data_IF_545245482594
#
_entry.id   IF_545245482594
#
_cell.length_a   1.000
_cell.length_b   1.000
_cell.length_c   1.000
_cell.angle_alpha   90.00
_cell.angle_beta   90.00
_cell.angle_gamma   90.00
#
_symmetry.space_group_name_H-M   'P 1'
#
loop_
_entity.id
_entity.type
_entity.pdbx_description
1 polymer ?
#
# COMPACT_ATOMS: atom_id res chain seq x y z
N UNK A 1 -48.35 84.66 22.72
CA UNK A 1 -48.93 84.34 23.72
C UNK A 1 -50.45 83.86 23.52
N UNK A 2 -50.48 82.33 24.06
CA UNK A 2 -51.72 81.66 23.50
C UNK A 2 -51.66 80.23 22.62
N UNK A 3 -51.69 79.12 23.02
CA UNK A 3 -52.43 78.37 24.01
C UNK A 3 -52.11 77.03 23.34
N UNK A 4 -51.51 76.44 24.55
CA UNK A 4 -51.15 74.78 24.52
C UNK A 4 -51.93 74.24 25.20
N UNK A 5 -53.36 74.02 24.39
CA UNK A 5 -54.54 73.63 24.78
C UNK A 5 -54.92 72.47 24.05
N UNK A 6 -54.26 71.05 23.52
CA UNK A 6 -54.74 70.18 23.07
C UNK A 6 -53.83 69.04 22.98
N UNK A 7 -52.80 68.86 24.33
CA UNK A 7 -51.94 67.19 24.33
C UNK A 7 -52.89 66.41 25.16
N UNK A 8 -53.60 66.53 25.64
CA UNK A 8 -54.07 65.49 27.10
C UNK A 8 -55.50 65.00 26.69
N UNK A 9 -56.33 64.91 25.70
CA UNK A 9 -57.73 64.57 25.58
C UNK A 9 -57.40 63.30 25.69
N UNK A 10 -56.62 62.25 25.76
CA UNK A 10 -56.63 61.06 25.86
C UNK A 10 -56.46 60.68 27.30
N UNK A 11 -55.83 61.54 28.12
CA UNK A 11 -56.32 61.16 29.77
C UNK A 11 -57.46 61.59 30.31
N UNK A 12 -58.16 60.97 31.77
CA UNK A 12 -59.09 61.19 32.04
C UNK A 12 -59.17 62.25 32.61
N UNK A 13 -60.69 63.08 33.15
CA UNK A 13 -60.45 64.27 33.66
C UNK A 13 -60.43 63.97 35.28
N UNK A 14 -60.82 62.66 35.78
CA UNK A 14 -60.18 62.62 37.28
C UNK A 14 -59.10 62.00 37.80
N UNK A 15 -58.65 62.79 38.35
CA UNK A 15 -57.22 62.13 39.07
C UNK A 15 -57.08 60.92 39.34
N UNK A 16 -58.14 60.22 40.39
CA UNK A 16 -58.23 58.90 40.17
C UNK A 16 -58.59 58.03 39.12
N UNK A 17 -59.10 58.35 38.06
CA UNK A 17 -58.59 57.44 36.73
C UNK A 17 -57.68 57.52 36.19
N UNK A 18 -56.95 58.62 36.73
CA UNK A 18 -55.76 58.96 36.17
C UNK A 18 -54.99 58.21 36.98
N UNK A 19 -54.57 57.61 37.54
CA UNK A 19 -53.69 56.92 38.50
C UNK A 19 -53.87 55.25 38.24
N UNK A 20 -55.33 55.17 37.93
CA UNK A 20 -55.65 53.86 37.82
C UNK A 20 -55.18 53.36 35.97
N UNK A 21 -55.25 54.47 35.10
CA UNK A 21 -54.81 54.32 34.35
C UNK A 21 -53.11 53.92 33.92
N UNK A 22 -52.34 54.57 34.89
CA UNK A 22 -51.23 54.49 35.34
C UNK A 22 -50.69 53.34 35.82
N UNK A 23 -51.33 52.56 36.62
CA UNK A 23 -51.39 51.25 37.11
C UNK A 23 -51.80 50.03 36.18
N UNK A 24 -52.37 50.56 35.07
CA UNK A 24 -52.73 49.67 34.14
C UNK A 24 -51.53 49.69 33.11
N UNK A 25 -51.14 50.79 32.52
CA UNK A 25 -49.67 50.73 31.94
C UNK A 25 -48.70 49.72 31.99
N UNK A 26 -48.42 50.60 33.52
CA UNK A 26 -47.15 49.53 34.37
C UNK A 26 -47.85 48.13 34.41
N UNK A 27 -48.77 47.94 35.00
CA UNK A 27 -49.11 46.41 34.96
C UNK A 27 -48.81 45.79 33.32
N UNK A 28 -49.49 45.92 32.49
CA UNK A 28 -49.61 45.94 31.30
C UNK A 28 -47.95 45.80 31.07
N UNK A 29 -47.14 46.72 30.94
CA UNK A 29 -45.62 47.14 30.67
C UNK A 29 -45.02 45.55 31.54
N UNK A 30 -44.90 45.55 32.53
CA UNK A 30 -44.71 44.19 33.62
C UNK A 30 -45.08 43.03 32.88
N UNK A 31 -46.25 42.34 32.55
CA UNK A 31 -46.92 41.69 32.18
C UNK A 31 -46.25 40.99 30.68
N UNK A 32 -45.55 42.13 29.66
CA UNK A 32 -45.62 42.12 28.08
C UNK A 32 -44.08 42.01 28.88
N UNK A 33 -43.18 42.20 29.32
CA UNK A 33 -41.96 41.87 29.83
C UNK A 33 -41.94 40.70 30.33
N UNK A 34 -42.54 40.11 31.21
CA UNK A 34 -42.76 38.65 31.70
C UNK A 34 -43.11 37.68 30.47
N UNK A 35 -43.95 38.30 29.50
CA UNK A 35 -43.90 37.24 28.34
C UNK A 35 -43.00 36.90 27.47
N UNK A 36 -42.52 38.18 27.24
CA UNK A 36 -40.93 38.28 26.35
C UNK A 36 -40.00 37.22 26.94
N UNK A 37 -40.09 37.79 28.02
CA UNK A 37 -38.83 36.66 28.98
C UNK A 37 -39.51 35.36 29.08
N UNK A 38 -40.26 34.87 29.25
CA UNK A 38 -40.98 33.66 29.16
C UNK A 38 -40.81 32.95 27.70
N UNK A 39 -41.32 34.18 26.55
CA UNK A 39 -40.87 33.17 25.02
C UNK A 39 -39.23 32.84 24.90
N UNK A 40 -38.49 33.86 25.91
CA UNK A 40 -37.26 33.60 25.19
C UNK A 40 -36.81 32.68 25.97
N UNK A 41 -37.29 32.28 27.16
CA UNK A 41 -36.63 31.16 27.66
C UNK A 41 -37.42 29.47 27.46
N UNK A 42 -38.08 29.96 26.53
CA UNK A 42 -38.86 28.71 25.94
C UNK A 42 -38.00 28.27 24.44
N UNK A 43 -37.24 29.56 23.76
CA UNK A 43 -36.68 29.17 22.45
C UNK A 43 -35.27 28.72 22.89
N UNK A 44 -34.78 29.83 24.05
CA UNK A 44 -33.21 29.18 24.53
C UNK A 44 -33.24 27.74 24.52
N UNK A 45 -34.16 27.18 25.40
CA UNK A 45 -34.53 25.74 26.17
C UNK A 45 -34.75 24.74 24.98
N UNK A 46 -35.18 25.32 23.46
CA UNK A 46 -35.33 24.26 22.60
C UNK A 46 -34.03 24.33 21.76
N UNK A 47 -33.48 25.55 21.68
CA UNK A 47 -32.33 25.59 21.13
C UNK A 47 -31.58 24.48 21.98
N UNK A 48 -31.19 24.70 23.15
CA UNK A 48 -30.11 23.63 23.81
C UNK A 48 -30.91 22.39 23.70
N UNK A 49 -32.22 21.78 23.77
CA UNK A 49 -32.72 20.57 23.31
C UNK A 49 -31.90 20.04 21.78
N UNK A 50 -31.86 20.99 20.96
CA UNK A 50 -31.13 20.71 19.61
C UNK A 50 -30.01 20.33 19.54
N UNK A 51 -29.52 21.36 20.50
CA UNK A 51 -28.21 21.12 20.45
C UNK A 51 -27.15 19.99 21.20
N UNK A 52 -28.09 19.80 21.87
CA UNK A 52 -28.05 18.57 22.92
C UNK A 52 -28.13 17.42 21.72
N UNK A 53 -29.03 17.03 21.33
CA UNK A 53 -29.33 16.15 20.09
C UNK A 53 -28.51 15.92 19.68
N UNK A 54 -28.11 16.93 18.84
CA UNK A 54 -26.63 17.11 17.99
C UNK A 54 -25.46 16.33 18.26
N UNK A 55 -25.42 16.70 19.27
CA UNK A 55 -23.93 16.35 20.29
C UNK A 55 -24.26 15.00 20.87
N UNK A 56 -25.35 14.41 21.08
CA UNK A 56 -25.42 12.60 21.09
C UNK A 56 -25.31 12.08 19.69
N UNK A 57 -26.30 12.86 18.44
CA UNK A 57 -25.41 11.94 17.19
C UNK A 57 -23.94 12.67 16.64
N UNK A 58 -23.08 13.52 16.78
CA UNK A 58 -21.72 13.39 16.80
C UNK A 58 -20.94 12.38 17.85
N UNK A 59 -21.60 12.11 19.00
CA UNK A 59 -20.86 11.37 19.95
C UNK A 59 -20.82 9.81 19.44
N UNK A 60 -22.12 9.20 18.84
CA UNK A 60 -22.50 8.25 18.34
C UNK A 60 -21.56 7.89 17.24
N UNK A 61 -21.68 9.09 15.96
CA UNK A 61 -20.56 9.26 14.88
C UNK A 61 -19.37 8.71 15.40
N UNK A 62 -18.41 9.39 16.03
CA UNK A 62 -17.48 9.55 16.98
C UNK A 62 -16.70 7.83 17.45
N UNK A 63 -17.47 7.66 17.72
CA UNK A 63 -17.49 6.19 18.58
C UNK A 63 -17.69 5.41 17.54
N UNK A 64 -18.20 5.62 16.98
CA UNK A 64 -18.74 4.55 15.73
C UNK A 64 -17.01 4.96 14.84
N UNK A 65 -16.94 5.64 13.90
CA UNK A 65 -15.37 5.62 13.59
C UNK A 65 -14.41 5.27 14.16
N UNK A 66 -14.36 5.45 15.64
CA UNK A 66 -13.17 5.19 16.58
C UNK A 66 -13.26 3.59 16.47
N UNK A 67 -14.29 2.88 16.32
CA UNK A 67 -14.12 1.64 16.21
C UNK A 67 -13.78 0.71 14.88
N UNK A 68 -14.53 1.76 13.73
CA UNK A 68 -14.28 0.94 12.38
C UNK A 68 -12.54 1.33 12.40
N UNK A 69 -11.84 2.45 12.89
CA UNK A 69 -10.20 3.15 12.46
C UNK A 69 -9.71 1.46 13.22
N UNK A 70 -10.33 1.50 14.68
CA UNK A 70 -9.68 0.07 15.23
C UNK A 70 -9.71 -1.21 14.12
N UNK A 71 -10.85 -1.73 13.77
CA UNK A 71 -11.29 -2.85 12.69
C UNK A 71 -10.53 -2.90 11.61
N UNK A 72 -10.06 -1.44 11.09
CA UNK A 72 -9.17 -1.13 9.98
C UNK A 72 -7.82 -1.42 9.75
N UNK A 73 -7.33 -0.86 11.28
CA UNK A 73 -5.77 -0.91 11.88
C UNK A 73 -5.31 -2.68 11.74
N UNK A 74 -5.96 -3.02 12.95
CA UNK A 74 -5.82 -4.59 13.16
C UNK A 74 -5.90 -5.43 11.64
N UNK A 75 -6.94 -4.97 10.80
CA UNK A 75 -7.12 -5.83 9.76
C UNK A 75 -5.37 -5.42 8.73
N UNK A 76 -5.61 -4.41 8.97
CA UNK A 76 -3.89 -3.90 8.13
C UNK A 76 -2.39 -4.59 8.88
N UNK A 77 -2.46 -4.72 10.20
CA UNK A 77 -1.61 -5.56 11.07
C UNK A 77 -1.55 -7.04 10.65
N UNK A 78 -2.78 -7.57 10.54
CA UNK A 78 -3.24 -8.91 10.17
C UNK A 78 -2.30 -9.52 8.60
N UNK A 79 -3.02 -8.38 7.27
CA UNK A 79 -2.11 -8.59 6.33
C UNK A 79 -1.43 -8.57 6.22
N UNK A 80 -0.38 -7.28 7.02
CA UNK A 80 1.14 -7.28 7.07
C UNK A 80 1.81 -8.07 7.54
N UNK A 81 1.06 -9.05 8.62
CA UNK A 81 1.67 -10.68 9.00
C UNK A 81 1.97 -11.83 8.04
N UNK A 82 0.62 -11.71 7.23
CA UNK A 82 0.39 -12.80 6.15
C UNK A 82 1.10 -12.26 5.65
N UNK A 83 1.15 -11.58 4.80
CA UNK A 83 2.39 -10.82 3.82
C UNK A 83 3.84 -11.36 3.99
N UNK A 84 4.40 -11.02 5.33
CA UNK A 84 5.61 -10.83 5.76
C UNK A 84 5.87 -12.58 5.74
N UNK A 85 5.11 -13.62 6.31
CA UNK A 85 4.76 -14.93 5.59
C UNK A 85 5.18 -15.40 4.79
N UNK A 86 3.82 -15.35 3.85
CA UNK A 86 4.55 -15.20 2.11
C UNK A 86 5.38 -15.17 1.65
N UNK A 87 5.75 -13.91 2.01
CA UNK A 87 7.20 -13.50 1.90
C UNK A 87 8.24 -14.34 1.71
N UNK A 88 8.17 -15.15 3.30
CA UNK A 88 9.05 -15.60 3.77
C UNK A 88 9.28 -17.03 3.04
N UNK A 89 8.10 -17.83 2.72
CA UNK A 89 7.91 -18.79 1.63
C UNK A 89 7.97 -18.89 0.59
N UNK A 90 7.91 -17.68 -0.31
CA UNK A 90 8.17 -17.42 -1.57
C UNK A 90 9.78 -17.36 -1.71
N UNK A 91 10.61 -16.95 -0.51
CA UNK A 91 11.95 -16.85 -0.76
C UNK A 91 12.80 -18.25 -0.64
N UNK A 92 11.93 -19.41 0.48
CA UNK A 92 12.35 -20.48 0.52
C UNK A 92 12.10 -21.51 -0.19
N UNK A 93 10.69 -21.53 -0.57
CA UNK A 93 10.62 -22.14 -1.85
C UNK A 93 11.54 -21.67 -3.09
N UNK A 94 12.10 -20.23 -3.55
CA UNK A 94 12.83 -19.74 -3.91
C UNK A 94 13.86 -20.66 -4.05
N UNK A 95 14.93 -20.29 -3.09
CA UNK A 95 15.83 -21.36 -2.92
C UNK A 95 16.02 -22.81 -3.03
N UNK A 96 14.37 -23.21 -2.78
CA UNK A 96 14.47 -24.90 -2.96
C UNK A 96 14.52 -24.94 -4.81
N UNK A 97 14.08 -24.39 -5.34
CA UNK A 97 13.73 -24.38 -7.04
C UNK A 97 15.54 -24.06 -7.92
N UNK A 98 16.14 -23.09 -6.85
CA UNK A 98 17.71 -23.27 -7.48
C UNK A 98 18.64 -23.62 -6.94
N UNK A 99 18.24 -24.77 -5.63
CA UNK A 99 19.07 -26.18 -6.01
C UNK A 99 18.43 -26.79 -6.71
N UNK A 100 17.39 -27.26 -7.03
CA UNK A 100 17.16 -28.60 -7.77
C UNK A 100 17.23 -28.28 -8.92
N UNK A 101 17.20 -26.97 -9.20
CA UNK A 101 18.52 -26.94 -10.71
C UNK A 101 19.58 -26.63 -10.98
N UNK A 102 20.46 -26.52 -9.36
CA UNK A 102 21.93 -26.66 -9.57
C UNK A 102 22.21 -28.36 -9.71
N UNK A 103 21.47 -28.70 -8.83
CA UNK A 103 21.27 -30.48 -8.81
C UNK A 103 21.37 -31.27 -10.38
N UNK A 104 19.89 -30.45 -11.12
CA UNK A 104 19.99 -30.88 -12.72
C UNK A 104 20.82 -30.83 -13.48
N UNK A 105 21.37 -29.43 -12.99
CA UNK A 105 22.92 -29.05 -14.08
C UNK A 105 24.13 -30.26 -13.73
N UNK A 106 24.11 -30.18 -12.65
CA UNK A 106 25.47 -31.15 -11.93
C UNK A 106 24.73 -32.59 -12.23
N UNK A 107 23.76 -33.29 -12.75
CA UNK A 107 23.12 -34.42 -13.11
C UNK A 107 23.63 -34.22 -14.62
N UNK A 108 23.57 -33.25 -15.15
CA UNK A 108 23.09 -33.34 -16.61
C UNK A 108 24.97 -33.46 -17.21
N UNK A 109 25.91 -32.42 -16.34
CA UNK A 109 27.29 -32.51 -16.98
C UNK A 109 27.55 -33.80 -16.62
N UNK A 110 27.16 -34.58 -15.32
CA UNK A 110 27.50 -36.00 -14.99
C UNK A 110 27.68 -36.91 -16.20
N UNK A 111 26.32 -36.89 -16.66
CA UNK A 111 25.98 -37.55 -17.99
C UNK A 111 26.70 -37.61 -18.99
N UNK A 112 26.87 -36.00 -19.76
CA UNK A 112 27.79 -35.67 -20.50
C UNK A 112 28.89 -35.59 -20.32
N UNK A 113 29.23 -35.73 -19.33
CA UNK A 113 31.07 -36.34 -18.94
C UNK A 113 30.89 -38.06 -19.25
N UNK A 114 29.90 -38.68 -18.89
CA UNK A 114 30.31 -39.90 -19.00
C UNK A 114 29.92 -40.66 -20.49
N UNK A 115 28.87 -39.46 -20.93
CA UNK A 115 28.82 -39.89 -22.57
C UNK A 115 30.47 -39.56 -23.55
N UNK A 116 30.85 -38.98 -23.15
CA UNK A 116 32.09 -37.93 -23.54
C UNK A 116 33.74 -39.14 -23.11
N UNK A 117 33.70 -39.57 -22.09
CA UNK A 117 34.65 -40.27 -21.66
C UNK A 117 34.50 -41.58 -22.08
N UNK A 118 33.05 -42.12 -22.39
CA UNK A 118 33.05 -43.36 -22.95
C UNK A 118 33.36 -43.13 -24.71
N UNK A 119 33.46 -42.22 -25.42
CA UNK A 119 33.32 -41.69 -26.58
C UNK A 119 34.75 -41.82 -26.69
N UNK A 120 35.76 -40.95 -26.23
CA UNK A 120 37.12 -40.71 -25.85
C UNK A 120 37.98 -41.93 -25.68
N UNK A 121 37.32 -43.05 -24.67
CA UNK A 121 38.20 -44.37 -24.40
C UNK A 121 37.90 -45.10 -25.58
N UNK A 122 36.19 -45.09 -25.65
CA UNK A 122 36.09 -46.11 -27.74
C UNK A 122 37.27 -45.96 -28.51
N UNK A 123 37.19 -44.70 -28.94
CA UNK A 123 38.18 -43.72 -29.69
C UNK A 123 39.66 -44.01 -29.63
N UNK A 124 40.33 -44.28 -28.20
CA UNK A 124 41.32 -44.36 -27.48
C UNK A 124 41.79 -46.13 -28.32
N UNK A 125 40.73 -46.67 -27.58
CA UNK A 125 40.59 -48.29 -27.92
C UNK A 125 40.51 -48.41 -29.54
N UNK A 126 40.05 -47.71 -30.06
CA UNK A 126 40.06 -47.33 -31.85
C UNK A 126 41.17 -47.30 -32.68
N UNK A 127 42.08 -46.24 -31.90
CA UNK A 127 43.31 -45.50 -32.26
C UNK A 127 44.22 -46.78 -31.98
N UNK A 128 44.01 -47.14 -31.17
CA UNK A 128 45.05 -48.28 -30.27
C UNK A 128 45.10 -49.71 -31.35
N UNK A 129 43.84 -50.33 -31.43
CA UNK A 129 43.52 -50.87 -32.10
C UNK A 129 43.93 -50.60 -33.80
N UNK A 130 43.77 -49.66 -34.50
CA UNK A 130 44.21 -49.40 -36.09
C UNK A 130 45.78 -49.49 -36.04
N UNK A 131 46.04 -48.93 -34.79
CA UNK A 131 47.77 -48.81 -34.47
C UNK A 131 48.14 -50.07 -34.80
N UNK A 132 47.93 -51.17 -33.52
CA UNK A 132 48.13 -52.66 -33.80
C UNK A 132 47.75 -53.34 -34.87
N UNK A 133 46.61 -52.99 -35.41
CA UNK A 133 46.56 -54.16 -36.88
C UNK A 133 47.44 -53.29 -37.83
N UNK A 134 47.59 -52.47 -38.17
CA UNK A 134 48.84 -51.88 -39.13
C UNK A 134 50.20 -52.17 -38.99
N UNK A 135 50.16 -52.63 -37.28
CA UNK A 135 51.55 -53.04 -37.11
C UNK A 135 52.10 -54.56 -37.39
N UNK A 136 50.86 -55.18 -37.64
CA UNK A 136 51.13 -56.75 -37.67
C UNK A 136 50.73 -57.57 -39.07
N UNK A 137 51.76 -58.28 -39.92
CA UNK A 137 52.11 -58.25 -41.32
C UNK A 137 50.49 -59.74 -41.48
N UNK A 138 49.62 -59.39 -42.42
CA UNK A 138 48.70 -60.76 -42.48
C UNK A 138 49.24 -61.60 -42.69
N UNK A 139 49.27 -63.00 -41.65
CA UNK A 139 49.43 -64.11 -41.98
C UNK A 139 48.75 -64.88 -40.81
N UNK A 140 48.10 -65.71 -41.85
CA UNK A 140 47.29 -67.41 -41.08
C UNK A 140 46.89 -67.70 -39.47
N UNK A 141 46.00 -67.55 -39.06
CA UNK A 141 45.31 -68.50 -38.57
C UNK A 141 46.06 -69.55 -37.19
N UNK A 142 45.30 -69.73 -36.43
CA UNK A 142 44.42 -70.71 -36.13
C UNK A 142 44.93 -71.35 -34.59
N UNK A 143 43.93 -71.83 -33.74
CA UNK A 143 44.44 -72.94 -32.72
C UNK A 143 43.88 -72.64 -31.09
N UNK A 144 42.94 -72.85 -30.72
CA UNK A 144 42.15 -73.63 -29.74
C UNK A 144 42.34 -72.76 -28.10
N UNK A 145 41.96 -72.97 -27.03
CA UNK A 145 41.99 -73.67 -26.20
C UNK A 145 41.24 -72.88 -24.98
N UNK A 146 40.07 -73.57 -24.20
CA UNK A 146 39.32 -73.07 -22.92
C UNK A 146 39.41 -74.42 -22.15
N UNK A 147 39.28 -73.95 -20.18
CA UNK A 147 38.90 -73.47 -19.85
C UNK A 147 39.12 -73.32 -18.09
N UNK A 148 38.19 -72.62 -17.17
CA UNK A 148 38.24 -72.47 -15.77
C UNK A 148 39.51 -72.38 -14.55
N UNK A 149 39.11 -71.82 -13.66
CA UNK A 149 38.10 -70.97 -13.34
C UNK A 149 38.41 -70.26 -11.47
N UNK A 150 37.37 -69.32 -10.87
CA UNK A 150 37.40 -69.01 -9.25
C UNK A 150 38.34 -68.27 -8.98
N UNK A 151 38.16 -67.45 -7.60
CA UNK A 151 37.02 -67.35 -7.03
C UNK A 151 37.52 -66.06 -5.76
N UNK A 152 36.76 -64.90 -5.74
CA UNK A 152 36.62 -64.36 -4.22
C UNK A 152 37.00 -63.33 -4.31
N UNK A 153 35.87 -63.08 -3.08
CA UNK A 153 36.27 -61.30 -2.42
C UNK A 153 35.63 -60.30 -2.68
N UNK A 154 34.13 -60.05 -2.17
CA UNK A 154 33.07 -58.89 -1.36
C UNK A 154 32.94 -58.73 -0.46
N UNK A 155 32.57 -57.36 0.51
CA UNK A 155 32.63 -55.87 0.05
C UNK A 155 32.47 -55.48 1.76
N UNK A 156 32.35 -53.79 1.49
CA UNK A 156 31.89 -52.91 2.30
C UNK A 156 32.85 -52.27 3.48
N UNK A 157 32.95 -51.06 3.89
CA UNK A 157 31.99 -50.73 5.17
C UNK A 157 32.74 -49.12 5.67
N UNK A 158 31.27 -48.57 5.85
CA UNK A 158 31.37 -46.89 6.93
C UNK A 158 32.43 -45.73 6.44
N UNK A 159 30.94 -45.03 6.01
CA UNK A 159 30.78 -43.70 6.48
C UNK A 159 31.53 -43.17 8.15
N UNK A 160 32.33 -42.10 8.02
CA UNK A 160 31.99 -41.13 9.68
C UNK A 160 32.31 -39.85 9.12
N UNK A 161 32.26 -38.95 9.42
CA UNK A 161 31.75 -37.51 9.82
C UNK A 161 32.43 -37.27 11.31
N UNK A 162 34.12 -36.13 11.41
CA UNK A 162 33.51 -34.97 12.32
C UNK A 162 34.20 -34.31 12.75
N UNK A 163 34.56 -32.89 12.38
CA UNK A 163 35.17 -31.69 13.08
C UNK A 163 35.07 -31.61 14.35
N UNK A 164 36.17 -30.93 15.01
CA UNK A 164 36.38 -29.58 15.26
C UNK A 164 37.20 -28.37 15.54
N UNK A 165 37.57 -27.30 15.51
CA UNK A 165 38.12 -26.37 16.13
C UNK A 165 39.52 -25.99 15.28
N UNK A 166 39.83 -24.57 14.57
CA UNK A 166 39.52 -23.58 15.40
C UNK A 166 40.96 -22.54 15.86
N UNK A 167 40.88 -21.07 15.17
CA UNK A 167 41.54 -20.49 15.76
C UNK A 167 41.08 -18.88 15.18
N UNK A 168 41.50 -17.87 16.24
CA UNK A 168 41.12 -16.63 15.98
C UNK A 168 42.28 -15.93 15.05
N UNK A 169 41.89 -14.41 14.68
CA UNK A 169 42.62 -12.98 14.68
C UNK A 169 41.70 -11.73 13.71
N UNK A 170 41.27 -10.97 14.40
CA UNK A 170 41.27 -9.81 15.24
C UNK A 170 41.65 -8.46 14.82
N UNK A 171 40.94 -7.62 14.90
CA UNK A 171 41.10 -6.14 14.83
C UNK A 171 40.21 -5.10 13.68
N UNK A 172 39.43 -4.40 14.41
CA UNK A 172 39.35 -3.62 14.83
C UNK A 172 38.21 -2.09 14.83
N UNK A 173 37.92 -1.36 15.55
CA UNK A 173 37.01 0.06 15.66
C UNK A 173 36.04 0.71 14.46
N UNK A 174 35.45 1.51 14.32
CA UNK A 174 34.76 2.22 15.49
C UNK A 174 33.55 2.90 14.76
N UNK A 175 33.00 3.27 15.40
CA UNK A 175 31.83 4.03 14.93
C UNK A 175 31.79 5.62 15.12
N UNK A 176 31.28 6.89 13.83
CA UNK A 176 31.02 7.39 14.19
C UNK A 176 29.09 7.78 14.02
N UNK A 177 28.24 8.58 14.89
CA UNK A 177 26.46 8.54 15.16
C UNK A 177 26.86 10.20 13.73
N UNK A 178 25.78 10.08 13.04
CA UNK A 178 25.49 11.68 12.28
C UNK A 178 23.74 11.29 11.67
N UNK A 179 22.95 12.20 12.94
CA UNK A 179 21.77 13.32 12.21
C UNK A 179 20.59 12.06 11.53
N UNK A 180 19.55 11.47 12.42
CA UNK A 180 18.38 11.68 11.33
C UNK A 180 17.40 12.91 10.87
N UNK A 181 17.69 13.09 9.70
CA UNK A 181 16.61 14.30 8.85
C UNK A 181 15.74 13.18 8.10
N UNK A 182 14.44 13.45 8.17
CA UNK A 182 12.88 12.43 8.00
C UNK A 182 13.43 12.92 6.19
N UNK A 183 13.47 12.45 5.62
CA UNK A 183 12.98 12.03 4.52
C UNK A 183 12.20 10.91 4.08
N UNK A 184 10.52 10.71 3.58
CA UNK A 184 9.91 10.28 3.11
C UNK A 184 10.27 9.49 2.23
N UNK A 185 10.67 8.41 1.83
CA UNK A 185 11.07 8.00 0.34
C UNK A 185 9.94 6.88 0.16
N UNK A 186 8.71 7.14 -0.26
CA UNK A 186 8.01 6.09 -0.86
C UNK A 186 8.38 5.30 -1.98
N UNK A 187 8.92 3.94 -1.95
CA UNK A 187 9.66 3.57 -3.60
C UNK A 187 8.68 1.99 -3.23
N UNK A 188 7.29 1.91 -3.80
CA UNK A 188 7.45 0.85 -4.38
C UNK A 188 6.22 0.18 -4.05
N UNK A 189 4.92 0.23 -5.11
CA UNK A 189 3.95 0.02 -5.55
C UNK A 189 3.95 0.07 -7.00
N UNK A 190 4.27 -1.30 -8.09
CA UNK A 190 4.19 -1.22 -9.55
C UNK A 190 3.04 -0.46 -10.18
N UNK A 191 3.23 0.43 -11.03
CA UNK A 191 2.86 0.47 -12.28
C UNK A 191 3.31 0.80 -13.08
N UNK A 192 3.10 0.02 -14.68
CA UNK A 192 4.05 -0.20 -15.67
C UNK A 192 4.78 0.71 -16.49
N UNK A 193 6.03 0.93 -16.83
CA UNK A 193 6.99 1.87 -17.46
C UNK A 193 6.19 1.83 -18.71
N UNK A 194 5.27 2.85 -18.68
CA UNK A 194 5.51 3.52 -20.32
C UNK A 194 6.55 4.89 -20.18
N UNK A 195 7.20 4.89 -20.31
CA UNK A 195 8.60 6.29 -20.58
C UNK A 195 8.41 7.39 -21.23
N UNK A 196 7.18 7.95 -20.85
CA UNK A 196 7.85 9.77 -21.06
C UNK A 196 7.39 10.32 -20.08
N UNK A 197 7.04 11.40 -19.16
CA UNK A 197 6.65 12.40 -18.32
C UNK A 197 5.26 12.22 -17.36
N UNK A 198 4.91 10.96 -16.80
CA UNK A 198 4.44 10.79 -16.40
C UNK A 198 4.18 11.37 -14.63
N UNK A 199 5.89 10.90 -14.58
CA UNK A 199 6.35 11.25 -13.27
C UNK A 199 6.61 12.56 -12.94
N UNK A 200 6.95 13.49 -14.01
CA UNK A 200 6.82 15.08 -13.95
C UNK A 200 5.70 15.72 -14.36
N UNK A 201 4.64 15.01 -14.54
CA UNK A 201 3.15 15.20 -14.54
C UNK A 201 2.57 15.25 -13.04
N UNK A 202 2.86 14.27 -12.79
CA UNK A 202 2.53 14.05 -11.06
C UNK A 202 3.42 14.96 -10.23
N UNK A 203 4.51 15.15 -9.99
CA UNK A 203 5.09 16.72 -9.80
C UNK A 203 4.99 18.14 -9.96
N UNK A 204 4.37 18.19 -11.03
CA UNK A 204 4.02 19.71 -12.34
C UNK A 204 2.86 19.50 -10.70
N UNK A 205 1.79 18.34 -11.34
CA UNK A 205 0.46 18.85 -10.32
C UNK A 205 0.31 19.17 -8.94
N UNK A 206 1.21 18.37 -8.54
CA UNK A 206 1.31 18.66 -6.83
C UNK A 206 2.13 20.09 -6.60
N UNK A 207 2.65 20.37 -7.15
CA UNK A 207 3.32 22.04 -7.60
C UNK A 207 2.27 23.23 -7.38
N UNK A 208 1.33 22.89 -8.34
CA UNK A 208 0.56 23.99 -8.90
C UNK A 208 -0.82 23.80 -8.26
N UNK A 209 -1.42 22.60 -7.69
CA UNK A 209 -2.33 22.04 -7.19
C UNK A 209 -2.58 22.36 -5.45
N UNK A 210 -3.74 22.98 -4.77
CA UNK A 210 -3.44 22.54 -3.58
C UNK A 210 -3.66 21.58 -2.96
N UNK A 211 -3.31 21.40 -2.13
CA UNK A 211 -3.05 20.20 -1.47
C UNK A 211 -4.13 19.09 -1.70
N UNK A 212 -6.00 19.87 -1.04
CA UNK A 212 -6.72 18.71 -1.25
C UNK A 212 -7.74 18.74 -3.06
N UNK A 213 -7.08 19.57 -3.98
CA UNK A 213 -7.36 18.97 -4.88
C UNK A 213 -6.28 18.06 -5.59
N UNK A 214 -4.69 18.53 -4.96
CA UNK A 214 -4.09 17.36 -5.47
C UNK A 214 -4.75 15.20 -4.73
N UNK A 215 -5.04 15.67 -3.51
CA UNK A 215 -5.25 14.27 -2.62
C UNK A 215 -6.65 13.47 -3.36
N UNK A 216 -7.60 14.41 -3.66
CA UNK A 216 -8.62 14.32 -4.91
C UNK A 216 -8.65 13.43 -5.89
N UNK A 217 -7.42 14.26 -6.69
CA UNK A 217 -7.23 13.84 -7.98
C UNK A 217 -6.68 12.35 -7.81
N UNK A 218 -5.35 11.97 -6.83
CA UNK A 218 -5.19 10.86 -6.82
C UNK A 218 -5.92 9.50 -6.20
N UNK A 219 -7.12 10.39 -5.47
CA UNK A 219 -8.44 8.86 -4.81
C UNK A 219 -9.21 9.10 -6.44
N UNK A 220 -9.14 9.37 -7.36
CA UNK A 220 -10.20 9.41 -8.42
C UNK A 220 -9.24 9.00 -9.49
N UNK A 221 -7.41 8.69 -9.50
CA UNK A 221 -6.97 8.00 -9.97
C UNK A 221 -7.23 6.02 -9.51
N UNK A 222 -6.73 6.31 -8.25
CA UNK A 222 -7.12 4.97 -7.65
C UNK A 222 -8.58 4.66 -7.70
N UNK A 223 -9.25 5.00 -8.02
CA UNK A 223 -10.87 4.64 -8.78
C UNK A 223 -10.92 4.01 -9.92
N UNK A 224 -10.07 4.66 -10.55
CA UNK A 224 -9.90 4.06 -11.96
C UNK A 224 -8.97 3.10 -12.15
N UNK A 225 -7.88 3.03 -11.33
CA UNK A 225 -7.41 1.35 -11.16
C UNK A 225 -7.90 0.63 -10.65
N UNK A 226 -8.69 0.66 -9.28
CA UNK A 226 -10.09 -0.46 -8.91
C UNK A 226 -10.82 -0.99 -9.64
N UNK A 227 -10.90 -0.48 -11.52
CA UNK A 227 -12.09 -0.33 -11.50
C UNK A 227 -13.81 0.02 -11.21
N UNK A 228 -13.43 0.95 -10.17
CA UNK A 228 -14.77 1.53 -9.67
C UNK A 228 -15.33 2.80 -10.89
N UNK A 229 -14.63 2.91 -11.55
CA UNK A 229 -15.25 3.95 -11.90
C UNK A 229 -14.43 4.07 -13.56
N UNK A 230 -15.88 4.86 -14.50
CA UNK A 230 -15.08 4.32 -16.12
C UNK A 230 -14.66 5.51 -16.33
N UNK A 231 -13.95 5.56 -17.43
CA UNK A 231 -12.68 6.54 -17.69
C UNK A 231 -13.64 7.87 -18.15
N UNK A 232 -14.41 7.98 -18.56
CA UNK A 232 -15.42 8.81 -18.69
C UNK A 232 -15.95 9.90 -17.63
N UNK A 233 -16.31 8.86 -16.91
CA UNK A 233 -16.52 9.48 -15.63
C UNK A 233 -15.01 9.75 -14.83
N UNK A 234 -13.99 9.46 -14.80
CA UNK A 234 -13.30 9.92 -14.62
C UNK A 234 -11.90 11.44 -15.23
N UNK A 235 -12.59 11.20 -16.02
CA UNK A 235 -12.08 12.16 -17.03
C UNK A 235 -12.89 13.94 -16.60
N UNK A 236 -14.50 13.67 -16.41
CA UNK A 236 -15.16 14.36 -15.92
C UNK A 236 -14.67 14.63 -14.32
N UNK A 237 -14.32 13.81 -13.38
CA UNK A 237 -14.30 14.01 -12.31
C UNK A 237 -13.27 14.99 -12.03
N UNK A 238 -11.67 14.40 -13.24
CA UNK A 238 -10.37 15.41 -13.32
C UNK A 238 -10.85 16.88 -13.76
N UNK A 239 -11.46 17.02 -14.30
CA UNK A 239 -11.71 18.30 -14.91
C UNK A 239 -12.68 19.52 -13.76
N UNK A 240 -13.45 18.89 -12.72
CA UNK A 240 -13.79 19.45 -12.03
C UNK A 240 -12.47 19.65 -10.87
N UNK A 241 -11.26 18.53 -10.77
CA UNK A 241 -10.55 18.78 -9.70
C UNK A 241 -9.54 19.79 -9.92
N UNK A 242 -9.28 20.17 -11.25
CA UNK A 242 -8.30 21.06 -12.09
C UNK A 242 -8.71 22.07 -12.56
N UNK A 243 -10.35 22.16 -12.28
CA UNK A 243 -10.91 23.81 -12.31
C UNK A 243 -10.43 24.42 -13.60
N UNK A 244 -10.77 25.68 -14.16
CA UNK A 244 -10.14 26.46 -15.34
C UNK A 244 -9.24 26.94 -14.92
N UNK A 245 -8.65 27.31 -13.91
CA UNK A 245 -6.94 27.37 -13.22
C UNK A 245 -6.00 26.06 -14.34
N UNK A 246 -6.33 24.99 -13.86
CA UNK A 246 -5.40 24.55 -14.63
C UNK A 246 -5.53 23.30 -15.92
N UNK A 247 -6.05 23.69 -16.57
CA UNK A 247 -6.67 23.72 -17.70
C UNK A 247 -6.01 22.05 -18.49
N UNK A 248 -4.70 23.19 -18.76
CA UNK A 248 -2.99 22.48 -19.24
C UNK A 248 -3.14 20.81 -18.25
N UNK A 249 -3.26 20.64 -17.23
CA UNK A 249 -3.36 19.51 -16.14
C UNK A 249 -3.83 18.66 -16.96
N UNK A 250 -5.43 19.30 -17.39
CA UNK A 250 -6.37 18.24 -17.71
C UNK A 250 -6.17 17.63 -18.72
N UNK A 251 -5.65 18.73 -19.80
CA UNK A 251 -5.42 18.02 -21.38
C UNK A 251 -4.38 17.10 -21.31
N UNK A 252 -3.55 17.73 -20.41
CA UNK A 252 -1.80 16.51 -20.38
C UNK A 252 -2.53 15.16 -19.66
N UNK A 253 -2.82 14.64 -18.69
CA UNK A 253 -4.47 13.51 -18.13
C UNK A 253 -4.94 12.66 -19.12
N UNK A 254 -5.93 13.89 -20.31
CA UNK A 254 -6.87 13.42 -21.13
C UNK A 254 -5.90 12.67 -22.35
N UNK A 255 -4.69 13.52 -22.68
CA UNK A 255 -3.70 12.35 -23.32
C UNK A 255 -3.43 11.45 -22.75
N UNK A 256 -2.99 11.21 -22.03
CA UNK A 256 -2.32 9.69 -21.32
C UNK A 256 -3.36 8.52 -21.25
N UNK A 257 -4.79 9.34 -20.87
CA UNK A 257 -5.67 8.59 -20.58
C UNK A 257 -6.17 7.46 -21.81
N UNK A 258 -6.13 8.76 -22.51
CA UNK A 258 -6.43 7.94 -23.86
C UNK A 258 -5.78 7.63 -25.19
N UNK A 259 -4.61 7.27 -24.55
CA UNK A 259 -3.22 6.51 -25.35
C UNK A 259 -3.61 5.28 -25.11
N UNK A 260 -3.69 4.80 -23.90
CA UNK A 260 -4.33 3.05 -23.80
C UNK A 260 -5.25 2.68 -24.04
#
# INVERSE_FOLDING_TARGET
MASREGEMTWLPEQHEEQLQLGFRIIDNAFKNKIHGLEQEIRALRLTNEEKTQQVTVLQKKNSSLEVELIESHQRTQQLGEENKELFRTVQALKKQVSRLDDLKKTLMASLSDVEQQAVEDASSLLMSEEYLRSAVPLTAASVTGVPYPRQDGSPQNVLRSSYPGGSNAQGGGAQPSGQLQQQINMEGVGSPASGVDGKQFFRNARARLSYEAFNSFLANIKRLNNHQQTRDETLDEAQRIFGAEHQDLYREYFLNVNVE
#
